data_IF_792702846848
#
_entry.id   IF_792702846848
#
_cell.length_a   1.000
_cell.length_b   1.000
_cell.length_c   1.000
_cell.angle_alpha   90.00
_cell.angle_beta   90.00
_cell.angle_gamma   90.00
#
_symmetry.space_group_name_H-M   'P 1'
#
loop_
_entity.id
_entity.type
_entity.pdbx_description
1 polymer ?
#
# COMPACT_ATOMS: atom_id res chain seq x y z
N UNK A 1 -31.39 7.03 -103.66
CA UNK A 1 -30.11 6.69 -104.13
C UNK A 1 -28.83 6.52 -102.96
N UNK A 2 -28.62 5.36 -103.52
CA UNK A 2 -26.51 4.55 -102.79
C UNK A 2 -26.23 4.83 -101.74
N UNK A 3 -26.76 3.60 -101.30
CA UNK A 3 -25.10 2.43 -101.29
C UNK A 3 -24.52 2.60 -99.89
N UNK A 4 -24.45 1.90 -99.24
CA UNK A 4 -22.97 0.46 -98.85
C UNK A 4 -22.33 1.20 -98.10
N UNK A 5 -21.71 0.37 -97.24
CA UNK A 5 -21.35 -0.85 -96.93
C UNK A 5 -20.78 -1.11 -95.67
N UNK A 6 -20.29 -2.60 -95.24
CA UNK A 6 -20.61 -3.09 -94.33
C UNK A 6 -19.40 -3.60 -93.97
N UNK A 7 -18.59 -3.59 -92.48
CA UNK A 7 -17.48 -3.54 -91.53
C UNK A 7 -17.40 -4.98 -91.56
N UNK A 8 -15.98 -5.01 -91.74
CA UNK A 8 -15.27 -6.25 -90.91
C UNK A 8 -15.04 -6.26 -89.59
N UNK A 9 -15.53 -7.24 -88.74
CA UNK A 9 -15.44 -7.35 -87.26
C UNK A 9 -13.80 -7.38 -87.49
N UNK A 10 -13.18 -6.88 -86.74
CA UNK A 10 -12.27 -6.91 -85.37
C UNK A 10 -12.42 -8.21 -84.51
N UNK A 11 -11.46 -9.08 -84.59
CA UNK A 11 -11.37 -10.16 -83.85
C UNK A 11 -10.75 -9.65 -82.69
N UNK A 12 -11.11 -9.97 -81.43
CA UNK A 12 -10.36 -10.07 -79.82
C UNK A 12 -8.85 -10.89 -80.13
N UNK A 13 -7.46 -10.07 -79.42
CA UNK A 13 -6.93 -11.18 -79.48
C UNK A 13 -6.70 -12.33 -78.00
N UNK A 14 -6.20 -13.54 -78.21
CA UNK A 14 -6.12 -14.54 -77.52
C UNK A 14 -5.78 -14.08 -75.91
N UNK A 15 -5.93 -14.47 -74.89
CA UNK A 15 -4.88 -14.13 -74.28
C UNK A 15 -3.86 -15.50 -73.57
N UNK A 16 -2.81 -15.28 -73.39
CA UNK A 16 -1.98 -16.41 -73.37
C UNK A 16 -2.09 -17.43 -72.24
N UNK A 17 -2.32 -18.65 -72.20
CA UNK A 17 -2.36 -19.33 -71.06
C UNK A 17 -1.68 -19.24 -70.00
N UNK A 18 -2.48 -19.32 -68.89
CA UNK A 18 -1.47 -18.98 -67.92
C UNK A 18 -0.41 -19.90 -67.30
N UNK A 19 1.09 -20.25 -67.46
CA UNK A 19 1.73 -21.36 -67.27
C UNK A 19 1.34 -21.69 -65.81
N UNK A 20 1.14 -23.28 -66.48
CA UNK A 20 0.80 -23.75 -65.03
C UNK A 20 1.88 -24.05 -63.79
N UNK A 21 3.00 -23.79 -64.02
CA UNK A 21 4.21 -23.32 -63.44
C UNK A 21 3.98 -22.39 -62.53
N UNK A 22 3.83 -21.45 -62.91
CA UNK A 22 3.00 -20.16 -62.26
C UNK A 22 1.75 -20.25 -61.23
N UNK A 23 0.95 -21.33 -61.74
CA UNK A 23 -0.08 -21.62 -60.21
C UNK A 23 0.45 -22.45 -59.39
N UNK A 24 1.08 -23.23 -59.98
CA UNK A 24 2.05 -24.29 -58.92
C UNK A 24 2.26 -23.45 -58.09
N UNK A 25 3.28 -22.17 -58.27
CA UNK A 25 4.14 -21.46 -57.43
C UNK A 25 3.72 -20.72 -56.72
N UNK A 26 2.67 -19.96 -57.09
CA UNK A 26 1.45 -19.04 -56.18
C UNK A 26 0.80 -19.94 -55.20
N UNK A 27 0.03 -21.52 -55.54
CA UNK A 27 -0.04 -22.20 -54.36
C UNK A 27 0.68 -22.74 -54.00
N UNK A 28 2.17 -23.09 -53.81
CA UNK A 28 2.83 -23.48 -53.15
C UNK A 28 3.41 -22.32 -52.26
N UNK A 29 3.74 -21.11 -52.78
CA UNK A 29 3.86 -19.92 -51.91
C UNK A 29 3.12 -19.29 -50.41
N UNK A 30 1.49 -19.69 -51.55
CA UNK A 30 0.42 -19.64 -50.14
C UNK A 30 0.68 -20.39 -49.07
N UNK A 31 1.04 -21.98 -49.61
CA UNK A 31 0.61 -22.61 -48.62
C UNK A 31 1.74 -22.81 -47.40
N UNK A 32 3.10 -22.84 -48.12
CA UNK A 32 4.36 -22.01 -47.32
C UNK A 32 3.98 -21.09 -45.81
N UNK A 33 3.45 -20.00 -46.54
CA UNK A 33 3.08 -18.63 -45.82
C UNK A 33 1.74 -19.13 -44.68
N UNK A 34 0.37 -20.22 -44.78
CA UNK A 34 0.02 -20.78 -44.19
C UNK A 34 0.67 -21.65 -42.88
N UNK A 35 1.63 -22.46 -43.38
CA UNK A 35 2.27 -23.05 -42.81
C UNK A 35 3.05 -22.15 -41.62
N UNK A 36 3.48 -21.40 -42.33
CA UNK A 36 4.39 -19.99 -41.08
C UNK A 36 3.26 -19.52 -40.41
N UNK A 37 1.91 -19.12 -41.35
CA UNK A 37 1.23 -18.55 -39.83
C UNK A 37 0.67 -19.24 -39.02
N UNK A 38 0.43 -20.67 -39.42
CA UNK A 38 0.21 -21.56 -37.73
C UNK A 38 1.32 -22.15 -37.19
N UNK A 39 2.23 -22.24 -37.65
CA UNK A 39 3.62 -22.67 -36.57
C UNK A 39 3.69 -21.45 -36.01
N UNK A 40 3.84 -19.90 -36.00
CA UNK A 40 4.01 -18.43 -35.24
C UNK A 40 3.05 -18.40 -34.53
N UNK A 41 0.98 -18.81 -34.85
CA UNK A 41 0.79 -18.60 -33.83
C UNK A 41 0.64 -19.80 -32.86
N UNK A 42 1.25 -21.42 -33.06
CA UNK A 42 1.27 -22.47 -32.05
C UNK A 42 2.67 -22.25 -31.44
N UNK A 43 3.37 -21.65 -32.02
CA UNK A 43 4.78 -21.30 -31.53
C UNK A 43 4.31 -20.53 -30.27
N UNK A 44 3.56 -19.18 -30.43
CA UNK A 44 2.76 -18.16 -29.64
C UNK A 44 2.06 -18.26 -28.69
N UNK A 45 1.31 -19.78 -28.52
CA UNK A 45 0.19 -20.32 -27.96
C UNK A 45 1.05 -21.43 -26.79
N UNK A 46 2.20 -22.22 -27.52
CA UNK A 46 2.60 -22.83 -26.63
C UNK A 46 3.87 -21.92 -26.06
N UNK A 47 4.60 -21.28 -26.69
CA UNK A 47 5.70 -20.71 -26.03
C UNK A 47 5.09 -19.80 -24.38
N UNK A 48 3.50 -19.14 -25.17
CA UNK A 48 3.18 -18.43 -23.91
C UNK A 48 2.83 -18.79 -22.85
N UNK A 49 3.65 -19.83 -22.12
CA UNK A 49 3.61 -20.33 -20.19
C UNK A 49 4.99 -19.82 -19.94
N UNK A 50 5.60 -19.01 -20.73
CA UNK A 50 6.58 -18.54 -19.64
C UNK A 50 6.25 -17.16 -19.78
N UNK A 51 5.38 -17.20 -18.65
CA UNK A 51 4.73 -15.58 -18.24
C UNK A 51 6.34 -15.33 -17.43
N UNK A 52 6.65 -14.64 -18.36
CA UNK A 52 7.88 -13.62 -18.20
C UNK A 52 6.67 -12.71 -16.75
N UNK A 53 6.94 -13.01 -15.35
CA UNK A 53 6.21 -12.50 -14.49
C UNK A 53 6.99 -10.79 -15.04
N UNK A 54 6.95 -10.13 -14.94
CA UNK A 54 7.07 -8.62 -14.90
C UNK A 54 6.09 -8.74 -13.15
N UNK A 55 7.82 -9.22 -12.54
CA UNK A 55 8.21 -8.66 -10.56
C UNK A 55 7.78 -7.33 -10.80
N UNK A 56 6.57 -6.75 -11.03
CA UNK A 56 6.23 -5.92 -10.33
C UNK A 56 6.97 -6.02 -8.63
N UNK A 57 7.80 -5.46 -8.53
CA UNK A 57 8.40 -5.63 -7.08
C UNK A 57 7.12 -5.45 -5.91
N UNK A 58 6.75 -6.70 -5.91
CA UNK A 58 5.69 -6.83 -4.63
C UNK A 58 6.53 -6.05 -3.46
N UNK A 59 6.67 -4.75 -3.39
CA UNK A 59 7.19 -4.24 -1.83
C UNK A 59 6.11 -5.51 -1.13
N UNK A 60 7.43 -6.06 -0.58
CA UNK A 60 6.96 -7.27 0.66
C UNK A 60 6.34 -6.29 1.53
N UNK A 61 4.97 -6.76 1.22
CA UNK A 61 4.10 -5.70 2.91
C UNK A 61 4.49 -6.92 3.34
N UNK A 62 5.94 -6.26 4.87
CA UNK A 62 6.48 -7.02 5.69
C UNK A 62 4.74 -6.95 6.64
N UNK A 63 4.81 -8.68 6.51
CA UNK A 63 3.59 -8.84 7.23
C UNK A 63 3.92 -8.24 8.79
N UNK A 64 2.73 -7.09 9.03
CA UNK A 64 2.82 -6.20 10.25
C UNK A 64 2.86 -7.45 11.61
N UNK A 65 4.57 -7.16 12.03
CA UNK A 65 4.45 -7.83 13.26
C UNK A 65 3.38 -7.40 14.58
N UNK A 66 3.18 -8.37 15.23
CA UNK A 66 2.49 -8.83 16.56
C UNK A 66 2.15 -7.45 17.03
N UNK A 67 1.23 -6.38 17.68
CA UNK A 67 1.30 -5.73 18.74
C UNK A 67 2.11 -6.19 19.92
N UNK A 68 2.84 -5.29 20.66
CA UNK A 68 3.70 -5.41 21.48
C UNK A 68 2.67 -4.53 22.71
N UNK A 69 2.18 -4.86 24.14
CA UNK A 69 1.67 -4.17 25.41
C UNK A 69 3.01 -3.90 26.44
N UNK A 70 2.55 -2.68 27.11
CA UNK A 70 3.24 -2.53 27.89
C UNK A 70 2.54 -1.32 29.00
N UNK A 71 2.05 -2.15 29.86
CA UNK A 71 1.28 -1.32 30.51
C UNK A 71 2.03 -0.44 31.95
N UNK A 72 1.42 0.89 31.95
CA UNK A 72 2.17 1.50 32.82
C UNK A 72 1.35 1.96 34.42
N UNK A 73 1.85 0.54 35.17
CA UNK A 73 1.11 0.51 36.12
C UNK A 73 1.91 1.43 37.21
N UNK A 74 0.89 1.98 38.58
CA UNK A 74 -0.12 1.93 38.81
C UNK A 74 -0.68 3.71 37.63
N UNK A 75 -1.86 3.71 37.50
CA UNK A 75 -2.75 4.61 36.63
C UNK A 75 -1.76 6.20 37.37
N UNK A 76 -1.93 6.59 36.39
CA UNK A 76 -1.79 8.56 36.83
C UNK A 76 -2.70 9.01 37.39
N UNK A 77 -2.24 10.14 38.34
CA UNK A 77 -3.32 10.54 38.90
C UNK A 77 -2.66 11.95 39.17
N UNK A 78 -3.57 12.92 38.53
CA UNK A 78 -3.03 14.18 38.11
C UNK A 78 -4.45 15.18 39.23
N UNK A 79 -4.22 16.74 40.16
CA UNK A 79 -4.62 17.20 40.34
C UNK A 79 -4.40 18.66 39.81
N UNK A 80 -5.79 19.14 39.53
CA UNK A 80 -6.34 20.61 38.72
C UNK A 80 -6.75 21.26 39.49
N UNK A 81 -7.03 22.26 39.81
CA UNK A 81 -7.75 23.60 39.96
C UNK A 81 -8.34 24.23 39.30
N UNK A 82 -10.25 24.32 39.00
CA UNK A 82 -11.10 24.23 38.18
C UNK A 82 -12.02 25.19 38.74
N UNK A 83 -12.08 26.21 38.20
CA UNK A 83 -13.31 27.05 39.23
C UNK A 83 -13.10 27.37 40.60
N UNK A 84 -11.84 27.33 40.98
CA UNK A 84 -11.81 27.30 42.68
C UNK A 84 -11.85 26.18 42.94
N UNK A 85 -12.29 24.94 42.91
CA UNK A 85 -12.32 23.64 43.25
C UNK A 85 -11.44 22.63 43.01
N UNK A 86 -10.93 21.57 43.82
CA UNK A 86 -9.80 20.64 43.19
C UNK A 86 -10.52 19.85 42.70
N UNK A 87 -10.03 19.31 41.52
CA UNK A 87 -10.62 18.40 40.48
C UNK A 87 -9.75 17.36 40.50
N UNK A 88 -9.47 15.84 39.64
CA UNK A 88 -8.67 15.21 39.35
C UNK A 88 -9.13 14.61 38.03
N UNK A 89 -7.68 13.77 37.73
CA UNK A 89 -7.75 13.16 36.39
C UNK A 89 -7.44 12.02 36.76
N UNK A 90 -7.62 11.02 36.48
CA UNK A 90 -7.11 9.47 36.56
C UNK A 90 -6.87 8.95 35.41
N UNK A 91 -5.75 8.47 35.08
CA UNK A 91 -5.51 7.69 33.40
C UNK A 91 -5.02 6.28 33.64
N UNK A 92 -5.13 5.48 33.30
CA UNK A 92 -4.36 3.86 32.64
C UNK A 92 -4.00 4.44 31.43
N UNK A 93 -2.46 4.31 30.92
CA UNK A 93 -1.61 3.92 30.09
C UNK A 93 -1.07 2.83 29.91
N UNK A 94 -1.37 2.51 28.43
CA UNK A 94 -0.91 1.55 27.74
C UNK A 94 0.19 1.80 26.57
N UNK A 95 1.43 1.48 26.82
CA UNK A 95 1.98 1.55 25.42
C UNK A 95 2.55 0.62 24.63
N UNK A 96 2.09 1.16 23.20
CA UNK A 96 1.96 -0.35 21.91
C UNK A 96 2.93 0.08 20.99
N UNK A 97 3.94 -1.07 20.75
CA UNK A 97 5.05 -1.61 19.86
C UNK A 97 5.22 -2.22 19.10
N UNK A 98 6.02 -2.48 18.28
CA UNK A 98 6.04 -3.61 17.37
C UNK A 98 7.01 -4.62 17.71
N UNK A 99 8.54 -4.14 18.14
CA UNK A 99 9.47 -4.52 18.49
C UNK A 99 9.93 -5.27 19.77
N UNK A 100 9.65 -6.33 19.73
CA UNK A 100 9.19 -6.90 21.75
C UNK A 100 10.98 -6.81 22.17
N UNK A 101 12.11 -6.69 21.68
CA UNK A 101 13.32 -6.38 22.06
C UNK A 101 13.64 -5.01 22.49
N UNK A 102 12.77 -3.65 21.52
CA UNK A 102 13.14 -2.71 21.75
C UNK A 102 12.03 -2.33 23.01
N UNK A 103 10.78 -3.29 23.43
CA UNK A 103 9.74 -2.91 23.90
C UNK A 103 10.14 -3.82 25.55
N UNK A 104 11.02 -4.54 25.59
CA UNK A 104 11.63 -4.98 26.81
C UNK A 104 12.46 -4.07 27.34
N UNK A 105 13.37 -3.07 26.59
CA UNK A 105 13.96 -2.25 26.95
C UNK A 105 13.07 -0.78 27.69
N UNK A 106 11.89 -1.02 27.77
CA UNK A 106 11.03 0.39 28.42
C UNK A 106 11.47 -0.23 29.70
N UNK A 107 11.36 -1.41 30.35
CA UNK A 107 11.30 -1.12 32.11
C UNK A 107 12.58 -0.69 32.44
N UNK A 108 13.35 -0.21 32.19
CA UNK A 108 14.40 0.29 32.60
C UNK A 108 14.45 2.24 32.65
N UNK A 109 13.11 2.38 32.02
CA UNK A 109 13.02 3.95 31.50
C UNK A 109 12.23 4.04 32.40
N UNK A 110 11.26 3.02 32.65
CA UNK A 110 9.37 3.07 33.42
C UNK A 110 9.53 4.55 34.20
N UNK A 111 10.19 4.90 35.14
CA UNK A 111 10.65 6.46 36.01
C UNK A 111 10.39 7.35 35.52
N UNK A 112 11.33 7.50 34.27
CA UNK A 112 11.68 8.56 33.24
C UNK A 112 10.23 8.71 32.55
N UNK A 113 9.50 7.63 31.80
CA UNK A 113 8.12 8.22 30.64
C UNK A 113 7.03 8.13 32.10
N UNK A 114 6.70 7.34 33.19
CA UNK A 114 5.77 8.30 34.05
C UNK A 114 6.52 9.50 34.31
N UNK A 115 7.39 10.17 34.96
CA UNK A 115 7.75 11.39 34.94
C UNK A 115 7.20 12.57 33.94
N UNK A 116 7.41 12.20 32.46
CA UNK A 116 7.28 12.69 31.57
C UNK A 116 5.78 12.96 31.21
N UNK A 117 5.16 11.67 31.61
CA UNK A 117 3.35 11.74 30.80
C UNK A 117 2.87 13.04 32.25
N UNK A 118 3.39 12.46 33.65
CA UNK A 118 2.83 13.07 34.40
C UNK A 118 2.85 15.07 33.96
N UNK A 119 3.84 15.18 33.98
CA UNK A 119 4.39 16.48 33.27
C UNK A 119 3.38 17.22 32.61
N UNK A 120 3.35 15.88 31.56
CA UNK A 120 2.13 16.09 29.96
C UNK A 120 1.27 16.36 30.94
N UNK A 121 0.71 15.14 31.53
CA UNK A 121 -1.07 15.43 32.16
C UNK A 121 -1.65 16.85 32.93
N UNK A 122 -0.06 16.91 34.06
CA UNK A 122 -0.40 18.34 34.55
C UNK A 122 -0.71 19.58 34.04
N UNK A 123 -0.19 19.57 32.70
CA UNK A 123 -0.16 21.03 32.12
C UNK A 123 -1.43 21.26 30.94
N UNK A 124 -2.07 20.48 31.06
CA UNK A 124 -3.27 20.17 30.43
C UNK A 124 -4.24 21.16 31.07
N UNK A 125 -5.28 21.85 30.00
CA UNK A 125 -6.45 22.66 30.86
C UNK A 125 -7.30 21.03 30.55
N UNK A 126 -8.20 21.43 32.19
CA UNK A 126 -9.19 20.48 32.52
C UNK A 126 -10.58 20.26 31.76
N UNK A 127 -10.90 21.57 31.20
CA UNK A 127 -11.97 21.80 30.21
C UNK A 127 -11.74 20.82 29.15
N UNK A 128 -10.66 20.61 28.16
CA UNK A 128 -10.56 20.53 27.59
C UNK A 128 -10.59 18.85 27.46
N UNK A 129 -10.53 18.18 28.60
CA UNK A 129 -10.53 16.91 28.99
C UNK A 129 -11.65 16.36 28.76
N UNK A 130 -12.53 16.87 28.95
CA UNK A 130 -14.12 16.68 28.81
C UNK A 130 -14.74 16.17 27.29
N UNK A 131 -14.14 16.71 26.20
CA UNK A 131 -14.50 16.85 25.16
C UNK A 131 -13.67 15.19 24.69
N UNK A 132 -13.87 14.60 23.41
CA UNK A 132 -13.01 13.35 22.73
C UNK A 132 -11.99 14.36 22.52
N UNK A 133 -12.35 14.70 21.30
CA UNK A 133 -10.99 15.45 20.86
C UNK A 133 -10.15 16.02 21.90
N UNK A 134 -10.39 16.44 22.70
CA UNK A 134 -9.12 16.68 23.82
C UNK A 134 -8.71 15.53 24.55
N UNK A 135 -9.12 14.62 24.78
CA UNK A 135 -8.67 13.38 24.92
C UNK A 135 -7.98 12.68 23.85
N UNK A 136 -8.37 12.61 22.73
CA UNK A 136 -7.33 12.26 21.39
C UNK A 136 -6.19 13.39 21.20
N UNK A 137 -6.56 14.66 21.22
CA UNK A 137 -5.23 15.03 21.63
C UNK A 137 -4.09 14.79 22.93
N UNK A 138 -4.74 14.30 23.93
CA UNK A 138 -3.60 14.01 24.41
C UNK A 138 -3.02 12.57 24.30
N UNK A 139 -3.74 11.89 24.09
CA UNK A 139 -3.23 10.94 23.70
C UNK A 139 -2.02 10.72 22.68
N UNK A 140 -2.24 11.60 21.84
CA UNK A 140 -1.59 11.83 20.77
C UNK A 140 0.30 12.52 21.18
N UNK A 141 -0.39 14.09 22.24
CA UNK A 141 0.55 14.53 22.80
C UNK A 141 1.76 12.96 23.66
N UNK A 142 0.71 12.76 24.52
CA UNK A 142 1.91 11.34 25.06
C UNK A 142 2.33 10.85 24.29
N UNK A 143 1.59 10.36 23.19
CA UNK A 143 2.40 8.94 22.72
C UNK A 143 3.87 9.85 21.89
N UNK A 144 3.58 11.04 21.01
CA UNK A 144 4.98 11.76 20.79
C UNK A 144 6.09 11.97 22.17
N UNK A 145 5.41 12.15 22.89
CA UNK A 145 5.99 12.71 24.26
C UNK A 145 6.96 11.50 24.70
N UNK A 146 6.47 10.33 24.78
CA UNK A 146 7.20 9.17 24.71
C UNK A 146 8.01 8.66 23.64
N UNK A 147 7.43 8.83 22.35
CA UNK A 147 8.75 8.42 21.39
C UNK A 147 9.70 9.20 21.42
N UNK A 148 9.91 10.42 21.57
CA UNK A 148 11.06 11.81 21.35
C UNK A 148 12.07 11.41 22.66
N UNK A 149 11.70 10.93 24.52
CA UNK A 149 12.14 10.44 25.37
C UNK A 149 12.66 8.98 24.77
N UNK A 150 12.24 8.29 24.48
CA UNK A 150 13.09 6.74 23.52
C UNK A 150 13.71 7.11 22.81
N UNK A 151 13.34 7.96 21.09
CA UNK A 151 14.38 8.24 20.91
C UNK A 151 15.85 9.03 21.26
N UNK A 152 15.42 9.58 21.83
CA UNK A 152 16.81 10.06 23.18
C UNK A 152 17.45 9.18 24.00
N UNK A 153 17.15 8.73 24.72
CA UNK A 153 17.43 7.95 25.38
C UNK A 153 17.92 6.11 24.56
N UNK A 154 17.51 5.79 23.59
CA UNK A 154 17.52 4.59 22.92
C UNK A 154 17.93 4.72 21.57
N UNK A 155 18.25 5.94 20.70
CA UNK A 155 18.17 6.49 20.09
C UNK A 155 16.86 5.78 18.56
N UNK A 156 15.89 5.50 19.50
CA UNK A 156 14.77 4.81 18.25
C UNK A 156 13.16 4.99 19.44
N UNK A 157 12.61 5.05 18.74
CA UNK A 157 11.64 5.77 18.64
C UNK A 157 10.41 4.85 19.88
N UNK A 158 10.71 3.26 19.72
CA UNK A 158 10.18 2.20 20.51
C UNK A 158 9.03 2.12 20.50
N UNK A 159 7.88 2.97 20.73
CA UNK A 159 6.68 2.86 20.62
C UNK A 159 6.26 3.30 19.40
N UNK A 160 4.73 2.74 18.90
CA UNK A 160 3.71 2.90 18.15
C UNK A 160 2.85 4.51 18.34
N UNK A 161 2.29 4.05 19.57
CA UNK A 161 1.24 4.64 20.59
C UNK A 161 1.22 4.67 21.66
N UNK A 162 0.59 6.06 22.36
CA UNK A 162 0.18 5.42 23.82
C UNK A 162 -1.03 5.18 23.67
N UNK A 163 -2.04 4.02 24.51
CA UNK A 163 -3.71 3.91 24.70
C UNK A 163 -4.19 4.28 26.11
N UNK A 164 -5.00 4.96 25.74
CA UNK A 164 -5.73 5.22 27.35
C UNK A 164 -6.78 4.20 27.53
N UNK A 165 -6.55 3.25 28.71
CA UNK A 165 -7.59 1.76 28.88
C UNK A 165 -8.57 2.00 29.78
N UNK A 166 -8.10 3.80 30.76
CA UNK A 166 -9.33 4.11 31.03
C UNK A 166 -9.27 5.66 31.68
N UNK A 167 -10.20 6.57 31.46
CA UNK A 167 -9.81 8.34 32.23
C UNK A 167 -11.14 8.04 32.95
N UNK A 168 -10.86 8.67 33.95
CA UNK A 168 -12.20 9.57 35.05
C UNK A 168 -11.67 10.96 35.17
N UNK A 169 -12.59 12.03 35.59
CA UNK A 169 -12.09 13.12 35.76
C UNK A 169 -13.56 13.40 36.87
N UNK A 170 -12.96 13.65 37.95
CA UNK A 170 -13.76 14.36 38.96
C UNK A 170 -13.32 15.80 39.42
#
# INVERSE_FOLDING_TARGET
MARQQPEPAQVAPDSPPASRKKLFLLIGAGLLALLLSVGAAAYFLLAGEDEASVETPVVATAKPMAAVYQSLDPAFVVNYVHNGRQRYMQVNVVLMGRDPQLMSQLSAHLPLIRNELVMLFSSEEFDALFSPEGKETLRERASLAVKALMEKELGNPVIESALFTNIVLQ
#
